data_IF_451990549697
#
_entry.id   IF_451990549697
#
_cell.length_a   1.000
_cell.length_b   1.000
_cell.length_c   1.000
_cell.angle_alpha   90.00
_cell.angle_beta   90.00
_cell.angle_gamma   90.00
#
_symmetry.space_group_name_H-M   'P 1'
#
loop_
_entity.id
_entity.type
_entity.pdbx_description
1 polymer ?
#
# COMPACT_ATOMS: atom_id res chain seq x y z
N UNK A 1 14.15 -13.52 -20.08
CA UNK A 1 13.00 -13.10 -20.61
C UNK A 1 13.70 -12.66 -22.05
N UNK A 2 13.30 -13.48 -23.41
CA UNK A 2 14.07 -13.24 -24.95
C UNK A 2 12.59 -13.01 -25.49
N UNK A 3 13.07 -11.87 -26.73
CA UNK A 3 12.17 -11.65 -27.90
C UNK A 3 11.05 -11.04 -27.38
N UNK A 4 10.08 -11.58 -27.88
CA UNK A 4 8.77 -11.42 -28.57
C UNK A 4 7.57 -12.05 -27.33
N UNK A 5 8.34 -12.60 -26.02
CA UNK A 5 7.69 -12.67 -24.66
C UNK A 5 6.86 -14.25 -24.98
N UNK A 6 6.74 -14.74 -25.89
CA UNK A 6 6.54 -16.05 -26.33
C UNK A 6 6.74 -17.25 -25.66
N UNK A 7 8.10 -17.37 -25.53
CA UNK A 7 8.65 -18.39 -24.68
C UNK A 7 9.25 -18.05 -23.30
N UNK A 8 9.42 -18.70 -22.40
CA UNK A 8 9.89 -18.56 -20.99
C UNK A 8 10.49 -19.59 -20.52
N UNK A 9 11.97 -19.27 -20.35
CA UNK A 9 12.68 -20.10 -19.72
C UNK A 9 12.63 -19.76 -17.94
N UNK A 10 12.49 -21.27 -17.23
CA UNK A 10 12.92 -20.98 -16.05
C UNK A 10 14.45 -21.47 -15.65
N UNK A 11 14.95 -20.73 -14.91
CA UNK A 11 16.43 -21.19 -13.99
C UNK A 11 15.72 -20.77 -12.32
N UNK A 12 16.48 -22.00 -11.40
CA UNK A 12 16.60 -21.92 -10.07
C UNK A 12 17.82 -21.01 -10.06
N UNK A 13 17.59 -20.20 -9.27
CA UNK A 13 18.81 -19.12 -8.95
C UNK A 13 19.74 -19.63 -7.13
N UNK A 14 18.97 -20.15 -6.66
CA UNK A 14 18.67 -20.18 -5.17
C UNK A 14 18.06 -21.28 -4.29
N UNK A 15 18.19 -21.88 -3.47
CA UNK A 15 17.61 -22.72 -2.46
C UNK A 15 17.89 -22.58 -1.46
N UNK A 16 16.88 -22.88 -0.21
CA UNK A 16 17.12 -22.88 0.93
C UNK A 16 17.24 -21.63 1.92
N UNK A 17 16.38 -20.44 1.45
CA UNK A 17 15.89 -18.82 2.06
C UNK A 17 15.03 -19.77 2.82
N UNK A 18 14.95 -18.34 4.12
CA UNK A 18 14.08 -18.53 5.15
C UNK A 18 12.79 -17.28 5.03
N UNK A 19 11.71 -18.06 4.13
CA UNK A 19 10.78 -16.95 3.83
C UNK A 19 11.08 -15.70 2.95
N UNK A 20 11.94 -15.99 1.81
CA UNK A 20 12.12 -14.64 0.93
C UNK A 20 11.05 -14.14 0.51
N UNK A 21 10.53 -12.52 0.78
CA UNK A 21 9.46 -11.91 0.73
C UNK A 21 9.44 -10.61 -0.14
N UNK A 22 11.48 -10.53 -0.30
CA UNK A 22 11.70 -9.38 -1.07
C UNK A 22 12.83 -9.64 -1.57
N UNK A 23 12.70 -9.10 -2.56
CA UNK A 23 14.33 -9.00 -4.27
C UNK A 23 14.55 -7.53 -3.93
N UNK A 24 15.80 -7.12 -4.21
CA UNK A 24 16.25 -5.96 -5.06
C UNK A 24 17.79 -6.41 -5.72
N UNK A 25 17.85 -6.04 -7.03
CA UNK A 25 19.18 -6.42 -7.78
C UNK A 25 19.72 -5.06 -7.84
N UNK A 26 20.94 -4.86 -6.91
CA UNK A 26 21.99 -4.05 -6.59
C UNK A 26 23.30 -3.74 -7.05
N UNK A 27 23.76 -2.98 -8.10
CA UNK A 27 24.80 -3.40 -9.36
C UNK A 27 25.29 -4.80 -9.68
N UNK A 28 23.96 -5.46 -10.19
CA UNK A 28 24.46 -6.59 -10.85
C UNK A 28 24.28 -7.79 -9.38
N UNK A 29 24.54 -7.54 -7.81
CA UNK A 29 24.23 -8.26 -6.88
C UNK A 29 22.59 -8.18 -6.35
N UNK A 30 22.26 -9.98 -6.16
CA UNK A 30 20.65 -10.23 -5.96
C UNK A 30 20.79 -9.81 -4.33
N UNK A 31 20.00 -9.11 -3.74
CA UNK A 31 19.82 -9.16 -2.44
C UNK A 31 18.49 -9.82 -2.18
N UNK A 32 18.36 -10.23 -1.11
CA UNK A 32 16.90 -10.88 -0.75
C UNK A 32 16.35 -10.83 0.82
N UNK A 33 15.35 -10.09 0.79
CA UNK A 33 15.46 -10.45 2.66
C UNK A 33 14.41 -11.73 3.15
N UNK A 34 15.06 -12.20 3.53
CA UNK A 34 13.99 -13.32 4.35
C UNK A 34 13.73 -12.81 5.82
N UNK A 35 13.29 -13.64 6.40
CA UNK A 35 12.17 -13.37 7.84
C UNK A 35 13.18 -12.83 8.79
N UNK A 36 14.74 -13.37 8.71
CA UNK A 36 15.78 -12.91 9.44
C UNK A 36 17.28 -11.92 9.03
N UNK A 37 17.05 -11.79 7.73
CA UNK A 37 18.05 -11.06 7.39
C UNK A 37 18.11 -10.96 5.86
N UNK A 38 18.96 -10.37 5.41
CA UNK A 38 19.29 -9.43 4.10
C UNK A 38 20.22 -10.15 3.54
N UNK A 39 19.91 -11.21 2.33
CA UNK A 39 21.43 -11.57 2.22
C UNK A 39 21.78 -11.53 0.77
N UNK A 40 22.97 -11.44 0.38
CA UNK A 40 23.17 -11.20 -1.17
C UNK A 40 23.60 -12.76 -1.32
N UNK A 41 22.92 -12.99 -2.58
CA UNK A 41 23.33 -14.51 -3.40
C UNK A 41 24.44 -13.98 -4.23
N UNK A 42 25.56 -14.77 -4.36
CA UNK A 42 26.53 -14.65 -5.03
C UNK A 42 26.90 -16.00 -5.85
N UNK A 43 27.02 -15.91 -6.91
CA UNK A 43 27.22 -16.71 -8.00
C UNK A 43 28.75 -16.57 -8.52
N UNK A 44 29.66 -17.61 -8.03
CA UNK A 44 31.05 -17.30 -7.54
C UNK A 44 31.60 -18.49 -9.08
N UNK A 45 31.01 -18.87 -9.93
CA UNK A 45 31.33 -19.89 -10.83
C UNK A 45 30.73 -19.54 -12.67
N UNK A 46 30.14 -18.28 -12.51
CA UNK A 46 29.71 -18.05 -13.91
C UNK A 46 27.98 -18.69 -14.01
N UNK A 47 27.43 -20.09 -13.71
CA UNK A 47 26.61 -20.72 -13.88
C UNK A 47 25.15 -20.53 -13.50
N UNK A 48 24.67 -19.45 -12.94
CA UNK A 48 23.06 -19.00 -13.24
C UNK A 48 22.99 -19.52 -11.35
N UNK A 49 23.77 -20.49 -11.32
CA UNK A 49 23.37 -20.90 -9.66
C UNK A 49 23.79 -19.89 -8.58
N UNK A 50 23.59 -19.91 -7.06
CA UNK A 50 24.05 -19.08 -5.76
C UNK A 50 25.03 -19.86 -5.42
N UNK A 51 26.38 -20.18 -5.33
CA UNK A 51 27.34 -20.27 -4.55
C UNK A 51 27.27 -20.25 -3.34
N UNK A 52 27.44 -19.11 -3.00
CA UNK A 52 27.35 -18.39 -1.73
C UNK A 52 26.50 -17.24 -1.49
N UNK A 53 26.01 -17.79 -0.23
CA UNK A 53 24.97 -16.95 0.34
C UNK A 53 25.51 -15.83 1.59
N UNK A 54 26.07 -15.17 1.15
CA UNK A 54 26.65 -13.70 2.33
C UNK A 54 25.55 -12.76 2.99
N UNK A 55 25.44 -12.89 4.10
CA UNK A 55 24.32 -12.08 5.36
C UNK A 55 25.45 -10.89 5.05
N UNK A 56 24.08 -10.08 4.28
CA UNK A 56 24.40 -8.28 4.61
C UNK A 56 23.93 -7.64 5.60
N UNK A 57 22.80 -8.06 5.95
CA UNK A 57 22.51 -7.29 7.15
C UNK A 57 21.68 -8.55 8.49
N UNK A 58 21.76 -8.40 8.97
CA UNK A 58 20.70 -9.27 10.35
C UNK A 58 20.30 -8.58 11.77
N UNK A 59 20.22 -7.79 11.94
CA UNK A 59 20.03 -7.03 12.87
C UNK A 59 18.88 -7.09 13.06
N UNK A 60 17.91 -7.29 12.51
CA UNK A 60 16.38 -7.81 13.13
C UNK A 60 16.24 -8.43 13.84
N UNK A 61 15.22 -8.55 15.00
CA UNK A 61 15.45 -9.14 15.94
C UNK A 61 14.01 -10.04 15.27
N UNK A 62 13.62 -11.90 15.09
CA UNK A 62 12.78 -12.62 14.89
C UNK A 62 12.60 -13.52 16.14
N UNK A 63 11.52 -13.98 15.89
CA UNK A 63 10.49 -14.76 16.79
C UNK A 63 10.26 -15.65 16.50
N UNK A 64 9.42 -17.03 17.14
CA UNK A 64 8.77 -17.89 16.71
C UNK A 64 7.48 -17.81 16.03
N UNK A 65 7.16 -16.57 16.37
CA UNK A 65 5.52 -16.81 15.65
C UNK A 65 5.22 -16.12 14.07
N UNK A 66 4.52 -17.16 13.60
CA UNK A 66 4.26 -17.81 12.01
C UNK A 66 3.98 -16.26 11.33
N UNK A 67 3.42 -15.12 12.11
CA UNK A 67 2.85 -13.88 11.11
C UNK A 67 3.94 -12.74 11.16
N UNK A 68 5.23 -13.05 11.77
CA UNK A 68 6.20 -11.37 11.21
C UNK A 68 6.77 -11.62 9.78
N UNK A 69 6.40 -11.51 9.14
CA UNK A 69 6.83 -11.65 7.91
C UNK A 69 6.93 -10.30 7.77
N UNK A 70 8.47 -10.12 6.88
CA UNK A 70 9.41 -9.08 6.38
C UNK A 70 9.25 -9.08 4.93
N UNK A 71 8.63 -8.34 4.86
CA UNK A 71 7.50 -7.50 3.02
C UNK A 71 8.41 -6.52 2.39
N UNK A 72 8.99 -6.83 1.26
CA UNK A 72 9.51 -6.59 0.09
C UNK A 72 11.11 -6.01 0.54
N UNK A 73 11.64 -5.82 -0.66
CA UNK A 73 13.21 -4.76 -0.52
C UNK A 73 12.99 -3.97 -1.67
N UNK A 74 13.39 -2.37 -1.08
CA UNK A 74 13.28 -1.37 -2.00
C UNK A 74 14.87 -0.48 -1.45
N UNK A 75 14.89 0.34 -2.48
CA UNK A 75 16.21 1.29 -2.02
C UNK A 75 15.72 2.79 -2.61
N UNK A 76 16.59 3.56 -1.77
CA UNK A 76 16.61 4.78 -2.42
C UNK A 76 17.74 5.45 -3.22
N UNK A 77 17.74 6.36 -3.73
CA UNK A 77 18.59 7.27 -4.63
C UNK A 77 20.21 7.31 -3.57
N UNK A 78 20.06 7.10 -2.23
CA UNK A 78 21.11 6.58 -1.72
C UNK A 78 21.88 5.21 -1.93
N UNK A 79 21.20 4.50 -2.45
CA UNK A 79 21.63 3.00 -1.92
C UNK A 79 21.14 2.15 -0.75
N UNK A 80 20.10 3.10 0.31
CA UNK A 80 19.72 2.64 1.37
C UNK A 80 18.85 1.35 1.42
N UNK A 81 18.78 0.25 2.01
CA UNK A 81 17.68 -0.49 1.91
C UNK A 81 16.60 -0.37 2.74
N UNK A 82 15.50 -0.82 1.85
CA UNK A 82 14.34 -0.81 2.94
C UNK A 82 13.51 -1.81 3.39
N UNK A 83 13.20 -2.61 4.27
CA UNK A 83 11.59 -3.41 4.23
C UNK A 83 10.46 -3.30 5.11
N UNK A 84 9.26 -3.29 5.27
CA UNK A 84 8.44 -3.54 6.01
C UNK A 84 8.25 -4.83 6.96
N UNK A 85 7.92 -4.57 8.31
CA UNK A 85 8.46 -6.07 8.96
C UNK A 85 7.26 -6.29 10.15
N UNK A 86 6.08 -7.45 9.79
CA UNK A 86 4.57 -7.53 10.67
C UNK A 86 5.39 -7.53 12.01
N UNK A 87 4.14 -7.31 12.55
CA UNK A 87 3.69 -7.43 14.02
C UNK A 87 3.55 -9.22 14.58
N UNK A 88 4.01 -10.08 15.54
CA UNK A 88 3.80 -11.28 16.00
C UNK A 88 2.06 -11.47 16.14
N UNK A 89 0.96 -11.30 14.83
CA UNK A 89 0.03 -11.82 15.34
C UNK A 89 -0.07 -12.60 15.49
N UNK A 90 -1.31 -13.13 16.70
CA UNK A 90 -1.71 -14.61 17.26
C UNK A 90 -2.77 -15.27 16.08
N UNK A 91 -2.23 -16.76 15.89
CA UNK A 91 -3.45 -17.43 15.20
C UNK A 91 -5.05 -16.39 15.49
N UNK A 92 -5.73 -16.61 14.08
CA UNK A 92 -7.39 -16.03 14.26
C UNK A 92 -6.58 -14.83 13.85
N UNK A 93 -5.86 -13.81 13.79
CA UNK A 93 -5.72 -12.35 13.74
C UNK A 93 -5.77 -11.36 15.03
N UNK A 94 -5.94 -11.86 16.26
CA UNK A 94 -6.72 -11.18 16.93
C UNK A 94 -4.98 -11.20 17.95
N UNK A 95 -4.89 -9.23 18.32
CA UNK A 95 -3.71 -9.18 19.30
C UNK A 95 -2.30 -9.93 18.70
N UNK A 96 -1.31 -9.82 19.42
CA UNK A 96 -0.13 -10.22 19.45
C UNK A 96 0.46 -11.10 20.63
N UNK A 97 1.78 -12.12 20.08
CA UNK A 97 2.58 -12.67 21.10
C UNK A 97 3.37 -11.61 21.76
N UNK A 98 4.53 -12.13 22.79
CA UNK A 98 5.26 -11.29 23.10
C UNK A 98 5.91 -10.44 21.76
N UNK A 99 5.99 -9.07 22.06
CA UNK A 99 6.16 -8.11 20.85
C UNK A 99 8.08 -7.40 21.27
N UNK A 100 8.49 -8.09 20.29
CA UNK A 100 10.30 -7.90 20.57
C UNK A 100 10.69 -6.65 19.82
N UNK A 101 12.14 -6.42 20.58
CA UNK A 101 12.45 -5.37 19.35
C UNK A 101 12.35 -5.53 17.80
N UNK A 102 12.12 -4.24 16.90
CA UNK A 102 12.23 -4.56 15.43
C UNK A 102 10.90 -5.75 15.14
N UNK A 103 9.28 -5.78 15.54
CA UNK A 103 8.27 -5.86 15.50
C UNK A 103 7.12 -4.74 15.05
N UNK A 104 6.24 -5.06 13.62
CA UNK A 104 5.54 -3.66 13.07
C UNK A 104 6.64 -2.77 12.78
N UNK A 105 7.33 -2.78 11.83
CA UNK A 105 8.14 -1.53 11.80
C UNK A 105 8.72 -1.26 10.48
N UNK A 106 8.78 0.24 9.29
CA UNK A 106 9.64 -0.26 8.79
C UNK A 106 11.16 0.18 8.85
N UNK A 107 12.09 -0.51 8.51
CA UNK A 107 14.05 -0.66 8.32
C UNK A 107 14.53 0.04 7.62
N UNK A 108 15.10 0.69 8.13
CA UNK A 108 16.10 1.19 7.05
C UNK A 108 17.35 0.44 6.87
N UNK A 109 18.42 0.07 5.93
CA UNK A 109 19.36 -0.49 6.32
C UNK A 109 20.78 0.47 5.31
N UNK A 110 21.62 0.41 6.06
CA UNK A 110 22.86 1.39 4.84
C UNK A 110 23.55 0.54 3.90
N UNK A 111 23.81 1.12 2.83
CA UNK A 111 24.51 0.56 1.48
C UNK A 111 25.01 -0.30 1.67
N UNK A 112 26.33 -0.51 2.61
CA UNK A 112 27.15 -1.29 3.16
C UNK A 112 26.62 -2.44 4.40
N UNK A 113 25.83 -2.18 4.70
CA UNK A 113 24.72 -3.32 5.24
C UNK A 113 25.24 -2.93 6.72
N UNK A 114 25.60 -2.03 6.95
CA UNK A 114 26.19 -1.93 8.29
C UNK A 114 25.26 -1.04 9.99
N UNK A 115 24.85 0.08 9.23
CA UNK A 115 23.48 0.60 10.26
C UNK A 115 22.22 0.20 9.40
N UNK A 116 21.59 -0.25 10.65
CA UNK A 116 19.88 -0.40 10.71
C UNK A 116 19.02 0.33 11.63
N UNK A 117 18.31 1.16 11.05
CA UNK A 117 17.42 1.98 11.37
C UNK A 117 16.05 1.98 11.21
N UNK A 118 15.33 1.76 12.80
CA UNK A 118 13.98 2.08 12.25
C UNK A 118 13.46 3.44 12.04
N UNK A 119 12.38 3.47 11.41
CA UNK A 119 11.71 4.81 10.35
C UNK A 119 10.43 4.77 10.53
N UNK A 120 9.54 3.95 11.03
CA UNK A 120 8.42 3.91 11.13
C UNK A 120 7.88 2.60 12.61
N UNK A 121 7.05 3.18 13.11
CA UNK A 121 7.15 1.58 14.00
C UNK A 121 5.30 1.72 14.40
N UNK A 122 4.34 0.83 14.74
CA UNK A 122 3.37 1.00 15.01
C UNK A 122 2.29 0.27 13.71
N UNK A 123 2.78 -0.58 13.63
CA UNK A 123 2.41 -1.61 12.23
C UNK A 123 1.74 -2.81 12.38
N UNK A 124 0.26 -3.31 12.34
CA UNK A 124 0.04 -4.68 12.36
C UNK A 124 1.22 -5.63 11.53
N UNK A 125 0.24 -5.42 10.44
CA UNK A 125 0.75 -6.28 8.81
C UNK A 125 0.40 -5.69 7.82
N UNK A 126 1.93 -4.91 7.71
CA UNK A 126 1.82 -4.33 6.49
C UNK A 126 2.43 -5.14 5.08
N UNK A 127 1.61 -4.65 4.08
CA UNK A 127 1.80 -5.84 2.96
C UNK A 127 2.79 -6.04 1.97
N UNK A 128 3.53 -4.50 1.91
CA UNK A 128 4.64 -4.62 1.19
C UNK A 128 5.04 -2.56 1.13
N UNK A 129 5.79 -2.40 1.07
CA UNK A 129 6.44 -0.81 0.33
C UNK A 129 6.67 -0.45 -0.67
N UNK A 130 6.87 0.81 -0.69
CA UNK A 130 7.20 1.58 -2.05
C UNK A 130 7.87 2.76 -1.74
N UNK A 131 9.17 3.28 -2.47
CA UNK A 131 9.90 3.93 -2.08
C UNK A 131 9.72 5.03 -3.30
N UNK A 132 9.55 6.26 -2.92
CA UNK A 132 9.11 7.80 -3.64
C UNK A 132 10.52 8.47 -4.36
N UNK A 133 10.40 8.97 -5.81
CA UNK A 133 11.37 9.85 -6.15
C UNK A 133 12.42 10.68 -5.36
N UNK A 134 11.84 10.97 -4.06
CA UNK A 134 12.34 12.32 -2.97
C UNK A 134 12.27 11.34 -2.11
N UNK A 135 12.68 10.40 -1.75
CA UNK A 135 12.53 9.64 -0.20
C UNK A 135 11.37 9.38 0.48
N UNK A 136 9.99 9.50 -0.65
CA UNK A 136 8.64 9.17 0.87
C UNK A 136 8.85 7.86 0.85
N UNK A 137 8.55 7.17 1.84
CA UNK A 137 7.97 5.81 2.09
C UNK A 137 6.82 5.38 2.02
N UNK A 138 5.69 4.54 1.65
CA UNK A 138 4.57 4.44 1.86
C UNK A 138 4.26 2.72 2.11
N UNK A 139 3.72 2.44 2.43
CA UNK A 139 3.10 1.07 3.03
C UNK A 139 1.54 1.06 2.61
N UNK A 140 1.26 -0.40 3.14
CA UNK A 140 -0.02 -1.01 2.71
C UNK A 140 0.17 -1.58 4.47
N UNK A 141 -0.96 -1.53 4.73
CA UNK A 141 -1.15 -1.79 6.13
C UNK A 141 -2.85 -2.40 6.10
N UNK A 142 -2.36 -3.55 6.91
CA UNK A 142 -4.04 -4.44 7.22
C UNK A 142 -5.07 -4.28 7.96
N UNK A 143 -5.99 -4.46 8.21
CA UNK A 143 -7.21 -4.67 9.23
C UNK A 143 -6.89 -5.11 10.50
N UNK A 144 -7.42 -4.81 11.16
CA UNK A 144 -6.75 -5.74 12.32
C UNK A 144 -6.65 -5.06 13.57
N UNK A 145 -5.93 -5.68 14.91
CA UNK A 145 -5.75 -4.96 16.15
C UNK A 145 -5.22 -3.40 15.74
N UNK A 146 -5.89 -2.76 16.71
CA UNK A 146 -5.58 -1.49 16.60
C UNK A 146 -5.91 -0.71 14.98
N UNK A 147 -6.01 -1.28 13.67
CA UNK A 147 -5.94 -1.10 12.80
C UNK A 147 -7.15 -1.35 12.29
N UNK A 148 -8.51 -0.43 12.37
CA UNK A 148 -9.85 0.01 11.87
C UNK A 148 -10.39 -0.36 10.28
N UNK A 149 -9.37 -0.30 9.98
CA UNK A 149 -9.52 -0.58 8.19
C UNK A 149 -8.12 -0.73 7.63
N UNK A 150 -8.11 -1.76 6.24
CA UNK A 150 -6.86 -1.12 5.42
C UNK A 150 -6.53 0.18 5.05
N UNK A 151 -5.57 0.60 4.79
CA UNK A 151 -5.11 2.04 4.85
C UNK A 151 -3.55 1.96 3.79
N UNK A 152 -3.35 3.06 3.40
CA UNK A 152 -1.97 3.58 2.82
C UNK A 152 -1.23 4.39 4.06
N UNK A 153 -0.72 4.06 5.02
CA UNK A 153 0.56 5.18 5.21
C UNK A 153 1.58 5.61 4.44
N UNK A 154 2.12 6.90 5.26
CA UNK A 154 3.13 7.58 4.71
C UNK A 154 4.32 8.40 5.53
N UNK A 155 5.93 8.41 4.92
CA UNK A 155 6.25 8.56 5.98
C UNK A 155 7.31 9.47 4.73
N UNK A 156 7.68 10.82 5.33
CA UNK A 156 8.76 11.69 4.73
C UNK A 156 9.86 11.36 5.22
N UNK A 157 10.96 12.04 5.17
CA UNK A 157 12.48 11.53 5.63
C UNK A 157 12.63 12.81 6.91
N UNK A 158 11.35 14.06 6.76
CA UNK A 158 11.89 14.87 7.46
C UNK A 158 10.98 14.65 9.03
N UNK A 159 9.69 13.58 8.78
CA UNK A 159 8.69 13.14 9.55
C UNK A 159 9.07 11.74 10.68
N UNK A 160 10.11 11.19 9.97
CA UNK A 160 10.77 9.46 10.10
C UNK A 160 11.39 10.12 12.10
N UNK A 161 11.43 9.25 13.24
CA UNK A 161 10.66 7.74 12.73
C UNK A 161 8.92 8.36 13.06
N UNK A 162 8.23 7.46 12.36
CA UNK A 162 6.36 7.94 12.66
C UNK A 162 5.99 7.09 13.66
N UNK A 163 4.71 6.73 14.30
CA UNK A 163 3.79 5.67 14.67
C UNK A 163 2.88 5.73 13.87
N UNK A 164 2.45 4.56 13.69
CA UNK A 164 1.39 4.29 13.05
C UNK A 164 -0.18 3.36 13.36
N UNK A 165 0.28 3.80 14.59
CA UNK A 165 -1.54 3.23 15.52
C UNK A 165 -1.41 2.03 16.43
N UNK A 166 -0.44 0.69 15.88
CA UNK A 166 -0.47 -0.85 16.86
C UNK A 166 -0.09 -0.14 18.10
N UNK A 167 -0.44 -0.15 18.98
CA UNK A 167 -0.15 0.61 20.68
C UNK A 167 1.17 -0.47 20.88
N UNK A 168 0.99 -2.05 20.73
CA UNK A 168 1.53 -2.96 21.00
C UNK A 168 3.01 -3.13 19.97
N UNK A 169 3.23 -2.55 19.45
CA UNK A 169 4.51 -2.08 18.50
C UNK A 169 4.90 -0.65 18.48
N UNK A 170 4.71 0.27 19.50
CA UNK A 170 5.22 1.72 19.54
C UNK A 170 6.64 1.59 19.61
N UNK A 171 7.20 0.42 19.75
CA UNK A 171 9.12 0.13 20.09
C UNK A 171 9.56 1.75 20.78
N UNK A 172 10.21 2.39 20.47
CA UNK A 172 11.15 3.42 21.62
C UNK A 172 9.78 4.89 21.11
N UNK A 173 9.28 4.44 20.46
CA UNK A 173 7.88 6.11 20.20
C UNK A 173 7.01 6.04 21.31
N UNK A 174 7.39 5.86 22.36
CA UNK A 174 6.60 5.74 23.81
C UNK A 174 5.60 7.29 23.80
N UNK A 175 5.57 8.24 23.21
CA UNK A 175 5.34 9.42 23.19
C UNK A 175 4.63 10.01 21.78
N UNK A 176 5.00 9.41 21.25
CA UNK A 176 4.60 9.82 19.46
C UNK A 176 3.06 9.76 19.34
N UNK A 177 2.43 10.96 18.79
CA UNK A 177 1.21 10.94 18.20
C UNK A 177 1.04 9.46 16.77
N UNK A 178 -0.35 9.53 16.61
CA UNK A 178 -0.43 8.63 16.11
C UNK A 178 -0.20 9.22 14.64
N UNK A 179 0.44 8.90 13.51
CA UNK A 179 0.67 9.54 12.52
C UNK A 179 -0.56 9.12 11.91
N UNK A 180 -1.80 10.04 11.00
CA UNK A 180 -2.71 9.97 10.15
C UNK A 180 -2.39 8.94 8.71
N UNK A 181 -3.17 7.95 8.65
CA UNK A 181 -2.48 7.51 7.11
C UNK A 181 -2.93 8.39 5.94
N UNK A 182 -2.00 8.17 4.49
CA UNK A 182 -2.60 8.62 3.61
C UNK A 182 -3.79 8.96 3.09
N UNK A 183 -4.25 7.51 2.70
CA UNK A 183 -5.50 6.72 2.57
C UNK A 183 -6.32 5.63 3.50
N UNK A 184 -7.17 6.02 3.99
CA UNK A 184 -8.38 4.85 4.50
C UNK A 184 -8.76 4.16 3.59
N UNK A 185 -8.93 2.91 3.42
CA UNK A 185 -9.37 1.90 2.50
C UNK A 185 -10.48 0.84 3.21
N UNK A 186 -11.60 1.41 3.32
CA UNK A 186 -12.52 0.57 3.15
C UNK A 186 -12.32 -1.13 2.73
N UNK A 187 -13.30 -1.68 3.37
CA UNK A 187 -12.92 -3.48 3.59
C UNK A 187 -13.46 -3.81 1.78
N UNK A 188 -14.71 -2.51 1.35
CA UNK A 188 -15.40 -2.95 -0.14
C UNK A 188 -14.37 -2.66 -0.80
N UNK A 189 -13.35 -1.60 -1.06
CA UNK A 189 -12.28 -1.21 -1.68
C UNK A 189 -10.93 -1.95 -1.74
N UNK A 190 -10.79 -2.15 -0.70
CA UNK A 190 -9.49 -3.18 -0.42
C UNK A 190 -9.22 -3.91 1.46
N UNK A 191 -9.60 -5.07 1.00
CA UNK A 191 -9.32 -5.91 2.03
C UNK A 191 -8.01 -6.47 2.95
N UNK A 192 -7.10 -6.21 2.03
CA UNK A 192 -5.26 -7.07 2.19
C UNK A 192 -4.63 -6.15 1.07
N UNK A 193 -3.99 -5.51 1.67
CA UNK A 193 -2.91 -4.26 0.75
C UNK A 193 -1.83 -5.34 0.04
N UNK A 194 -1.33 -5.03 -0.66
CA UNK A 194 0.07 -5.70 -1.20
C UNK A 194 1.08 -4.49 -1.06
N UNK A 195 2.33 -4.06 -1.76
CA UNK A 195 2.87 -3.20 -1.97
C UNK A 195 2.72 -1.92 -2.92
N UNK A 196 3.11 -0.91 -3.18
CA UNK A 196 3.28 0.44 -4.02
C UNK A 196 4.04 0.74 -4.57
N UNK A 197 3.90 0.91 -5.35
CA UNK A 197 4.72 1.55 -6.57
C UNK A 197 4.62 2.71 -6.99
N UNK A 198 5.66 3.33 -7.29
CA UNK A 198 6.02 5.08 -7.81
C UNK A 198 6.38 4.70 -9.21
N UNK A 199 5.66 5.39 -9.95
CA UNK A 199 5.54 5.70 -11.71
C UNK A 199 6.60 6.36 -12.26
N UNK A 200 8.06 5.04 -12.67
CA UNK A 200 9.22 5.84 -12.59
C UNK A 200 9.39 6.90 -13.93
N UNK A 201 10.58 7.66 -14.75
CA UNK A 201 10.28 8.50 -15.85
C UNK A 201 10.81 6.95 -17.16
N UNK A 202 10.08 7.42 -17.50
CA UNK A 202 10.24 6.47 -19.04
C UNK A 202 9.26 5.47 -19.12
N UNK A 203 8.05 5.25 -18.12
CA UNK A 203 7.16 4.39 -18.11
C UNK A 203 6.04 4.42 -18.73
N UNK A 204 5.32 3.18 -19.59
CA UNK A 204 4.43 2.91 -20.97
C UNK A 204 3.57 2.75 -20.10
N UNK A 205 2.98 3.32 -19.30
CA UNK A 205 1.44 2.98 -18.35
C UNK A 205 0.34 3.97 -18.09
N UNK A 206 0.37 4.69 -19.17
CA UNK A 206 -0.64 6.14 -19.19
C UNK A 206 -1.03 6.69 -18.07
N UNK A 207 0.34 6.65 -16.88
CA UNK A 207 0.17 7.25 -15.57
C UNK A 207 1.56 8.15 -15.67
N UNK A 208 1.35 9.36 -15.08
CA UNK A 208 2.66 10.13 -15.40
C UNK A 208 4.02 9.82 -13.99
N UNK A 209 4.94 10.11 -15.02
CA UNK A 209 5.74 10.00 -13.26
C UNK A 209 5.86 10.47 -12.07
N UNK A 210 6.21 9.83 -10.99
CA UNK A 210 6.06 10.34 -9.69
C UNK A 210 4.78 10.27 -9.31
N UNK A 211 3.67 9.66 -10.11
CA UNK A 211 2.22 9.16 -9.22
C UNK A 211 2.75 7.61 -8.69
N UNK A 212 1.73 7.57 -7.68
CA UNK A 212 1.33 6.40 -6.77
C UNK A 212 0.32 5.15 -7.57
N UNK A 213 0.97 3.88 -7.55
CA UNK A 213 0.07 3.00 -8.02
C UNK A 213 0.19 2.24 -6.25
N UNK A 214 -1.21 1.91 -5.82
CA UNK A 214 -1.15 1.20 -4.80
C UNK A 214 -2.14 -0.16 -5.38
N UNK A 215 -1.33 -1.61 -5.15
CA UNK A 215 -1.88 -3.02 -5.29
C UNK A 215 -2.28 -3.83 -4.06
N UNK A 216 -3.73 -4.04 -4.76
CA UNK A 216 -4.45 -4.93 -3.99
C UNK A 216 -4.68 -6.70 -4.11
N UNK A 217 -3.71 -6.83 -3.10
CA UNK A 217 -3.80 -8.23 -2.72
C UNK A 217 -5.29 -8.96 -2.57
N UNK A 218 -6.28 -8.49 -2.32
CA UNK A 218 -7.57 -8.60 -1.63
C UNK A 218 -8.04 -8.86 -2.52
N UNK A 219 -8.03 -8.08 -3.80
CA UNK A 219 -9.24 -7.21 -5.05
C UNK A 219 -8.85 -7.90 -5.92
N UNK A 220 -7.11 -8.31 -6.43
CA UNK A 220 -6.22 -8.03 -7.34
C UNK A 220 -6.44 -7.30 -8.43
N UNK A 221 -6.44 -6.07 -7.64
CA UNK A 221 -6.98 -4.82 -8.50
C UNK A 221 -5.48 -3.67 -8.07
N UNK A 222 -5.51 -2.52 -8.81
CA UNK A 222 -4.46 -1.89 -8.92
C UNK A 222 -5.09 -0.57 -8.81
N UNK A 223 -4.83 0.76 -7.98
CA UNK A 223 -5.17 1.89 -7.88
C UNK A 223 -4.34 2.90 -7.81
N UNK A 224 -4.84 3.88 -8.56
CA UNK A 224 -3.98 5.18 -8.63
C UNK A 224 -4.48 6.10 -7.68
N UNK A 225 -3.44 5.90 -6.78
CA UNK A 225 -3.30 6.93 -5.55
C UNK A 225 -3.67 8.57 -5.69
N UNK A 226 -4.32 9.47 -5.15
CA UNK A 226 -4.67 11.05 -5.37
C UNK A 226 -4.23 11.58 -3.92
N UNK A 227 -2.86 12.13 -3.65
CA UNK A 227 -2.66 12.80 -2.52
C UNK A 227 -3.01 13.93 -2.55
N UNK A 228 -3.73 14.67 -1.88
CA UNK A 228 -4.39 15.66 -1.18
C UNK A 228 -3.89 16.62 -0.68
N UNK A 229 -2.73 17.54 -0.15
CA UNK A 229 -2.76 18.45 1.04
C UNK A 229 -3.49 19.45 1.22
N UNK A 230 -3.79 19.39 2.51
CA UNK A 230 -5.19 20.46 3.45
C UNK A 230 -4.52 21.09 4.29
N UNK A 231 -4.44 22.13 4.80
CA UNK A 231 -3.70 22.59 6.35
C UNK A 231 -2.94 22.50 6.78
N UNK A 232 -1.86 21.81 5.76
CA UNK A 232 -0.82 21.30 6.07
C UNK A 232 -0.89 19.64 6.63
N UNK A 233 -1.90 18.97 6.61
CA UNK A 233 -2.35 17.60 6.51
C UNK A 233 -1.78 16.83 4.81
N UNK A 234 -1.26 15.93 4.84
CA UNK A 234 -0.94 14.88 3.86
C UNK A 234 -2.56 13.92 3.90
N UNK A 235 -3.24 13.83 3.39
CA UNK A 235 -4.22 12.51 2.84
C UNK A 235 -4.80 12.77 1.68
N UNK A 236 -5.38 11.98 1.27
CA UNK A 236 -5.98 11.50 0.02
C UNK A 236 -7.33 10.62 -0.45
N UNK A 237 -7.25 9.92 -1.70
CA UNK A 237 -8.07 8.95 -1.89
C UNK A 237 -7.47 7.87 -3.33
N UNK A 238 -8.49 6.84 -4.12
CA UNK A 238 -8.08 6.33 -4.24
C UNK A 238 -9.09 6.35 -5.34
N UNK A 239 -8.19 6.19 -6.98
CA UNK A 239 -8.91 5.50 -8.12
C UNK A 239 -8.80 4.53 -8.79
N UNK A 240 -9.55 3.50 -8.70
CA UNK A 240 -9.56 1.69 -9.21
C UNK A 240 -8.69 1.76 -10.59
N UNK A 241 -7.29 1.51 -11.14
CA UNK A 241 -7.46 1.31 -12.49
C UNK A 241 -8.54 0.14 -13.40
N UNK A 242 -8.74 0.53 -14.96
CA UNK A 242 -9.66 -0.35 -15.32
C UNK A 242 -8.67 -1.67 -15.72
N UNK A 243 -8.18 -2.50 -14.89
CA UNK A 243 -7.38 -3.28 -15.31
C UNK A 243 -7.71 -4.51 -14.54
N UNK A 244 -8.40 -5.92 -15.26
CA UNK A 244 -8.54 -6.97 -14.19
C UNK A 244 -6.91 -7.73 -14.55
N UNK A 245 -6.55 -8.96 -13.38
CA UNK A 245 -5.90 -8.89 -13.10
C UNK A 245 -6.39 -10.62 -12.96
N UNK A 246 -5.47 -12.09 -13.06
CA UNK A 246 -5.92 -13.46 -12.94
C UNK A 246 -5.59 -13.60 -11.77
N UNK A 247 -4.82 -13.17 -11.06
CA UNK A 247 -4.08 -13.60 -9.80
C UNK A 247 -3.73 -12.39 -8.98
N UNK A 248 -3.85 -12.30 -7.64
CA UNK A 248 -3.63 -11.16 -6.92
C UNK A 248 -2.59 -9.95 -6.83
N UNK A 249 -2.89 -9.02 -6.77
CA UNK A 249 -1.68 -8.22 -7.12
C UNK A 249 -0.73 -7.96 -5.76
N UNK A 250 0.34 -8.90 -5.66
CA UNK A 250 0.82 -8.16 -3.93
C UNK A 250 2.39 -7.84 -4.69
N UNK A 251 2.79 -7.99 -5.57
CA UNK A 251 4.28 -7.08 -6.13
C UNK A 251 4.53 -6.54 -7.53
N UNK A 252 4.93 -5.59 -7.64
CA UNK A 252 5.09 -4.96 -9.05
C UNK A 252 6.33 -4.54 -8.83
N UNK A 253 6.48 -4.42 -10.80
CA UNK A 253 7.94 -3.77 -10.64
C UNK A 253 7.98 -3.12 -12.15
N UNK A 254 8.40 -1.65 -12.04
CA UNK A 254 8.28 -1.09 -13.79
C UNK A 254 9.57 -1.65 -14.69
N UNK A 255 9.70 -2.57 -15.97
CA UNK A 255 10.67 -3.07 -15.93
C UNK A 255 11.37 -2.15 -17.16
N UNK A 256 12.80 -2.05 -17.45
CA UNK A 256 13.44 -0.88 -18.76
C UNK A 256 12.63 -0.48 -19.67
N UNK A 257 11.62 -2.11 -20.21
CA UNK A 257 10.53 -2.01 -21.78
C UNK A 257 9.36 -0.74 -21.19
N UNK A 258 9.40 -0.56 -19.86
CA UNK A 258 8.46 1.18 -19.76
C UNK A 258 7.10 0.05 -19.45
N UNK A 259 7.03 -1.40 -18.94
CA UNK A 259 5.62 -1.75 -18.66
C UNK A 259 5.88 -2.25 -17.04
N UNK A 260 4.67 -2.40 -16.54
CA UNK A 260 4.22 -2.70 -15.12
C UNK A 260 3.98 -4.52 -15.34
N UNK A 261 5.16 -4.94 -14.78
CA UNK A 261 5.02 -6.31 -14.30
C UNK A 261 4.58 -6.89 -12.80
N UNK A 262 3.51 -7.64 -13.11
CA UNK A 262 3.00 -7.73 -11.46
C UNK A 262 3.04 -9.38 -11.07
N UNK A 263 3.29 -9.72 -9.94
CA UNK A 263 3.05 -10.83 -9.82
C UNK A 263 2.28 -10.77 -7.89
N UNK A 264 1.31 -12.18 -8.14
CA UNK A 264 0.93 -12.39 -7.08
C UNK A 264 0.70 -13.86 -7.24
N UNK A 265 -0.24 -14.11 -5.86
CA UNK A 265 -0.84 -15.90 -5.70
C UNK A 265 -1.98 -15.86 -5.19
N UNK A 266 -2.66 -16.86 -4.52
CA UNK A 266 -4.03 -17.19 -4.35
C UNK A 266 -3.42 -17.56 -3.07
N UNK A 267 -3.72 -16.76 -1.92
CA UNK A 267 -4.16 -17.57 -0.33
C UNK A 267 -5.09 -17.23 0.24
N UNK A 268 -5.19 -16.76 1.37
CA UNK A 268 -6.65 -16.39 1.59
C UNK A 268 -6.95 -15.07 1.52
N UNK A 269 -8.67 -14.96 2.07
CA UNK A 269 -9.55 -13.82 1.30
C UNK A 269 -9.38 -13.27 0.14
N UNK A 270 -8.57 -13.59 -1.00
CA UNK A 270 -8.58 -12.89 -2.19
C UNK A 270 -9.78 -13.45 -3.51
N UNK A 271 -9.80 -12.08 -4.20
CA UNK A 271 -10.72 -12.97 -5.65
C UNK A 271 -9.81 -13.28 -6.68
N UNK A 272 -8.47 -13.73 -6.16
CA UNK A 272 -7.86 -14.12 -7.41
C UNK A 272 -8.59 -15.47 -8.26
N UNK A 273 -8.42 -15.56 -9.51
CA UNK A 273 -8.56 -16.44 -10.12
C UNK A 273 -8.33 -17.84 -10.57
N UNK A 274 -6.25 -17.20 -10.32
CA UNK A 274 -5.54 -18.69 -10.34
C UNK A 274 -4.91 -18.66 -9.31
N UNK A 275 -3.88 -19.57 -8.81
CA UNK A 275 -3.16 -19.51 -8.17
C UNK A 275 -2.15 -18.90 -7.95
N UNK A 276 -1.56 -18.82 -8.78
CA UNK A 276 -0.50 -17.78 -9.07
C UNK A 276 -0.36 -16.92 -10.71
N UNK A 277 0.05 -16.19 -10.40
CA UNK A 277 0.64 -15.01 -11.97
C UNK A 277 0.94 -14.31 -12.20
N UNK A 278 2.49 -14.59 -13.02
CA UNK A 278 3.31 -13.55 -13.38
C UNK A 278 3.13 -12.45 -14.80
N UNK A 279 1.95 -11.20 -14.72
CA UNK A 279 1.57 -10.05 -15.27
C UNK A 279 1.96 -9.34 -15.92
N UNK A 280 1.92 -9.21 -17.50
CA UNK A 280 2.90 -7.99 -17.86
C UNK A 280 2.07 -7.06 -18.11
N UNK A 281 1.37 -5.85 -18.24
CA UNK A 281 0.83 -4.95 -18.27
C UNK A 281 1.00 -4.00 -18.98
N UNK A 282 1.31 -4.12 -20.40
CA UNK A 282 1.08 -3.13 -21.65
C UNK A 282 0.42 -1.96 -21.69
N UNK A 283 0.80 -0.75 -21.66
CA UNK A 283 0.00 0.44 -22.59
C UNK A 283 0.13 0.89 -23.59
N UNK A 284 -1.20 0.78 -24.20
CA UNK A 284 -1.65 0.65 -25.76
C UNK A 284 -1.76 2.43 -25.67
N UNK A 285 -0.80 2.64 -26.69
CA UNK A 285 -0.60 3.60 -27.16
C UNK A 285 -1.81 4.60 -27.45
N UNK A 286 -1.66 5.86 -27.19
CA UNK A 286 -3.17 6.33 -27.52
C UNK A 286 -4.44 6.17 -26.67
N UNK A 287 -4.05 5.53 -25.93
CA UNK A 287 -5.38 4.96 -24.56
C UNK A 287 -5.62 5.94 -23.48
N UNK A 288 -6.24 7.09 -23.56
CA UNK A 288 -5.67 7.77 -22.04
C UNK A 288 -6.62 6.73 -20.89
N UNK A 289 -6.38 6.70 -19.95
CA UNK A 289 -6.66 5.83 -18.75
C UNK A 289 -8.13 7.17 -18.03
N UNK A 290 -9.34 6.97 -18.41
CA UNK A 290 -9.95 7.74 -18.07
C UNK A 290 -10.83 7.69 -16.51
N UNK A 291 -9.76 7.99 -15.42
CA UNK A 291 -9.63 8.01 -13.77
C UNK A 291 -9.42 9.38 -13.69
N UNK A 292 -10.01 9.67 -12.50
CA UNK A 292 -9.28 11.06 -11.73
C UNK A 292 -7.74 10.89 -11.58
N UNK A 293 -7.42 11.67 -12.37
CA UNK A 293 -5.92 12.20 -12.42
C UNK A 293 -5.24 13.57 -10.99
N UNK A 294 -6.44 14.32 -10.22
CA UNK A 294 -6.43 15.20 -9.39
C UNK A 294 -7.73 14.91 -8.46
N UNK A 295 -7.43 14.79 -7.08
CA UNK A 295 -8.72 15.46 -6.09
C UNK A 295 -7.72 16.34 -5.40
N UNK A 296 -8.44 17.46 -5.64
CA UNK A 296 -8.90 18.57 -4.77
C UNK A 296 -10.16 19.01 -3.43
N UNK A 297 -9.81 19.00 -2.01
CA UNK A 297 -10.99 19.72 -1.35
C UNK A 297 -11.09 20.86 -1.79
N UNK A 298 -12.61 21.13 -1.78
CA UNK A 298 -13.25 22.79 -1.19
C UNK A 298 -13.56 23.04 -0.03
N UNK A 299 -14.12 24.51 0.40
CA UNK A 299 -14.70 24.91 1.15
C UNK A 299 -16.08 24.16 1.06
N UNK A 300 -16.92 23.45 0.13
CA UNK A 300 -18.05 22.77 -0.37
C UNK A 300 -18.35 21.47 -0.58
N UNK A 301 -16.80 20.97 -1.01
CA UNK A 301 -16.82 19.88 -1.28
C UNK A 301 -15.63 19.29 -2.03
N UNK A 302 -15.66 18.58 -3.12
CA UNK A 302 -14.14 18.27 -3.62
C UNK A 302 -14.80 18.65 -5.44
N UNK A 303 -12.94 18.53 -5.90
CA UNK A 303 -13.34 18.95 -7.27
C UNK A 303 -12.27 17.40 -7.50
N UNK A 304 -12.42 17.19 -8.31
CA UNK A 304 -11.48 15.92 -9.86
C UNK A 304 -11.42 16.20 -10.93
N UNK A 305 -10.07 16.10 -11.29
CA UNK A 305 -10.05 16.06 -12.69
C UNK A 305 -9.85 14.96 -13.59
N UNK A 306 -10.10 15.38 -14.25
CA UNK A 306 -9.87 13.62 -15.21
C UNK A 306 -8.62 14.52 -16.59
N UNK A 307 -7.76 13.43 -16.96
CA UNK A 307 -7.16 13.02 -17.96
C UNK A 307 -7.97 13.43 -19.58
N UNK A 308 -8.95 13.40 -19.76
CA UNK A 308 -10.03 13.48 -20.88
C UNK A 308 -11.21 14.64 -20.49
N UNK A 309 -11.83 14.72 -21.54
CA UNK A 309 -13.15 15.83 -21.71
C UNK A 309 -13.71 14.74 -21.25
N UNK A 310 -14.73 15.45 -20.30
CA UNK A 310 -15.83 13.98 -19.83
C UNK A 310 -17.48 14.45 -21.06
N UNK A 311 -18.45 13.77 -20.91
CA UNK A 311 -19.77 14.05 -21.60
C UNK A 311 -20.37 14.89 -20.55
N UNK A 312 -20.55 15.97 -20.84
CA UNK A 312 -21.14 17.14 -20.48
C UNK A 312 -22.38 16.95 -19.68
N UNK A 313 -23.47 16.14 -20.12
CA UNK A 313 -24.64 15.55 -19.25
C UNK A 313 -24.59 15.02 -18.65
N UNK A 314 -23.90 13.89 -18.53
CA UNK A 314 -23.38 13.03 -17.38
C UNK A 314 -22.58 13.61 -16.46
N UNK A 315 -21.80 14.53 -16.39
CA UNK A 315 -20.61 15.52 -15.75
C UNK A 315 -21.70 16.27 -14.57
N UNK A 316 -22.13 16.88 -15.22
CA UNK A 316 -23.57 17.80 -14.54
C UNK A 316 -25.26 17.03 -13.91
N UNK A 317 -25.32 16.23 -14.40
CA UNK A 317 -26.15 15.62 -13.81
C UNK A 317 -25.78 14.59 -12.00
N UNK A 318 -26.29 15.43 -10.83
CA UNK A 318 -25.93 14.81 -9.80
C UNK A 318 -26.17 13.45 -9.65
N UNK A 319 -27.03 12.93 -10.40
CA UNK A 319 -27.65 11.53 -9.91
C UNK A 319 -26.11 10.59 -10.68
N UNK A 320 -25.26 11.04 -11.56
CA UNK A 320 -24.27 10.24 -11.56
C UNK A 320 -23.34 10.01 -10.54
N UNK A 321 -23.63 10.75 -9.44
CA UNK A 321 -22.33 10.33 -8.34
C UNK A 321 -23.22 9.76 -6.96
N UNK A 322 -22.50 9.42 -6.29
CA UNK A 322 -22.73 9.28 -5.11
C UNK A 322 -21.60 9.15 -3.68
N UNK A 323 -22.23 9.79 -2.64
CA UNK A 323 -21.19 9.69 -1.82
C UNK A 323 -21.95 9.73 -0.41
N UNK A 324 -20.45 8.91 0.49
CA UNK A 324 -21.18 8.35 1.40
C UNK A 324 -19.70 8.91 2.95
N UNK A 325 -20.13 9.00 4.10
CA UNK A 325 -19.40 9.02 5.17
C UNK A 325 -19.43 8.52 6.44
N UNK A 326 -18.51 8.52 6.98
CA UNK A 326 -18.42 7.85 8.17
C UNK A 326 -17.34 7.96 9.54
N UNK A 327 -17.45 7.29 10.49
CA UNK A 327 -16.62 7.52 11.29
C UNK A 327 -15.76 5.80 11.57
N UNK A 328 -14.40 5.89 11.99
CA UNK A 328 -13.93 4.90 12.32
C UNK A 328 -13.67 4.79 14.23
N UNK A 329 -13.54 3.39 14.47
CA UNK A 329 -12.68 3.51 16.11
C UNK A 329 -11.79 2.71 15.82
N UNK A 330 -10.55 3.54 16.20
CA UNK A 330 -9.35 2.94 16.51
C UNK A 330 -9.31 2.14 18.10
N UNK A 331 -9.02 1.25 17.98
CA UNK A 331 -8.79 0.31 19.28
C UNK A 331 -7.94 -1.06 19.51
N UNK A 332 -8.03 -1.66 20.43
CA UNK A 332 -7.44 -3.11 20.83
C UNK A 332 -8.41 -4.12 19.96
N UNK A 333 -9.63 -3.78 19.77
CA UNK A 333 -10.61 -4.82 19.01
C UNK A 333 -9.71 -5.24 17.57
N UNK A 334 -10.15 -6.05 16.83
CA UNK A 334 -9.98 -6.31 15.44
C UNK A 334 -11.05 -5.48 13.91
N UNK A 335 -10.38 -4.18 13.44
CA UNK A 335 -10.94 -3.72 12.85
C UNK A 335 -12.55 -2.52 13.17
N UNK A 336 -12.67 -2.03 12.78
CA UNK A 336 -14.02 -1.64 13.24
C UNK A 336 -15.27 -1.80 12.57
N UNK A 337 -16.38 -1.00 13.25
CA UNK A 337 -17.57 -1.02 12.27
C UNK A 337 -17.56 0.69 11.73
N UNK A 338 -18.31 1.12 10.88
CA UNK A 338 -18.40 2.22 10.29
C UNK A 338 -19.69 3.12 11.35
N UNK A 339 -19.51 3.98 10.93
CA UNK A 339 -20.27 4.80 12.30
C UNK A 339 -20.85 5.81 11.72
N UNK A 340 -22.20 6.68 12.24
CA UNK A 340 -22.90 7.13 11.68
C UNK A 340 -21.78 8.91 12.09
N UNK A 341 -21.47 9.72 11.08
CA UNK A 341 -21.06 10.79 11.18
C UNK A 341 -22.55 12.08 11.73
N UNK A 342 -23.77 12.16 11.15
CA UNK A 342 -24.91 12.70 11.05
C UNK A 342 -25.57 12.50 12.71
N UNK A 343 -25.28 10.88 13.07
CA UNK A 343 -26.09 10.75 14.46
C UNK A 343 -24.64 9.84 15.22
N UNK A 344 -23.93 9.97 15.36
CA UNK A 344 -22.79 9.48 16.62
C UNK A 344 -23.97 8.72 17.82
N UNK A 345 -23.42 7.57 17.76
CA UNK A 345 -24.02 6.36 18.83
C UNK A 345 -22.47 6.49 20.01
N UNK A 346 -22.31 7.05 20.60
CA UNK A 346 -21.45 7.27 21.65
C UNK A 346 -20.88 5.76 22.31
N UNK A 347 -22.23 5.57 22.84
CA UNK A 347 -22.44 3.73 23.37
C UNK A 347 -21.74 2.81 22.55
N UNK A 348 -22.30 2.93 20.98
CA UNK A 348 -22.31 1.75 20.03
C UNK A 348 -20.47 2.30 19.84
N UNK A 349 -19.85 3.38 19.80
CA UNK A 349 -18.67 3.43 19.60
C UNK A 349 -17.84 2.77 20.88
N UNK A 350 -18.50 2.96 21.97
CA UNK A 350 -17.48 2.83 23.37
C UNK A 350 -17.22 1.56 23.08
N UNK A 351 -18.94 0.81 22.92
CA UNK A 351 -18.87 -0.60 23.34
C UNK A 351 -17.75 -1.48 22.26
N UNK A 352 -17.73 -1.00 21.08
CA UNK A 352 -16.70 -1.46 19.61
C UNK A 352 -15.41 -1.00 20.31
N UNK A 353 -14.83 -0.48 21.33
CA UNK A 353 -14.01 -0.64 21.61
C UNK A 353 -13.31 -1.42 22.45
N UNK A 354 -14.22 -2.07 23.03
CA UNK A 354 -14.37 -3.51 23.99
C UNK A 354 -14.32 -4.71 23.21
N UNK A 355 -15.30 -4.78 21.84
CA UNK A 355 -15.60 -6.23 21.37
C UNK A 355 -15.75 -5.60 19.71
N UNK A 356 -15.68 -6.27 18.79
CA UNK A 356 -15.84 -6.46 17.43
C UNK A 356 -17.13 -6.01 16.78
N UNK A 357 -17.02 -5.07 16.42
CA UNK A 357 -17.86 -4.23 15.82
C UNK A 357 -17.67 -3.87 13.99
N UNK A 358 -17.01 -4.93 13.46
CA UNK A 358 -16.23 -4.69 11.74
C UNK A 358 -17.77 -4.79 11.44
N UNK A 359 -19.01 -5.24 11.79
CA UNK A 359 -20.15 -5.64 11.07
C UNK A 359 -21.17 -4.52 11.04
N UNK A 360 -20.71 -3.63 11.65
CA UNK A 360 -22.06 -2.68 11.79
C UNK A 360 -21.17 -1.65 10.36
N UNK A 361 -22.19 -1.19 10.09
CA UNK A 361 -22.48 -0.39 8.70
C UNK A 361 -23.28 0.90 8.59
N UNK A 362 -23.20 1.51 9.15
CA UNK A 362 -24.18 2.74 9.49
C UNK A 362 -23.25 4.34 9.15
N UNK A 363 -23.30 3.96 7.55
CA UNK A 363 -22.58 5.04 6.50
C UNK A 363 -23.60 5.91 6.18
N UNK A 364 -23.80 6.98 6.48
CA UNK A 364 -24.79 8.76 6.14
C UNK A 364 -24.34 8.75 4.48
N UNK A 365 -25.77 8.67 3.82
CA UNK A 365 -25.86 9.63 2.27
C UNK A 365 -25.30 10.53 2.65
N UNK A 366 -24.55 11.26 2.11
CA UNK A 366 -24.00 12.77 1.80
C UNK A 366 -24.86 13.31 0.52
N UNK A 367 -26.20 14.15 0.61
CA UNK A 367 -26.57 14.56 -0.68
C UNK A 367 -25.60 15.40 -1.42
N UNK A 368 -25.61 15.53 -2.63
CA UNK A 368 -24.63 16.14 -3.91
C UNK A 368 -25.56 17.22 -4.54
N UNK A 369 -25.24 18.20 -4.14
CA UNK A 369 -26.01 19.97 -4.37
C UNK A 369 -25.94 20.29 -5.39
N UNK A 370 -24.55 20.42 -6.26
CA UNK A 370 -24.43 20.80 -7.45
C UNK A 370 -23.47 19.47 -7.83
N UNK A 371 -23.29 19.72 -9.14
CA UNK A 371 -22.11 19.42 -9.98
C UNK A 371 -21.80 20.08 -11.23
N UNK A 372 -20.39 20.95 -11.24
CA UNK A 372 -20.09 21.78 -12.10
C UNK A 372 -18.93 21.37 -13.11
N UNK A 373 -19.36 20.96 -14.55
CA UNK A 373 -18.29 20.64 -15.42
C UNK A 373 -17.67 22.25 -15.75
N UNK A 374 -16.27 21.90 -15.63
CA UNK A 374 -15.27 23.24 -16.16
C UNK A 374 -15.14 23.56 -17.61
N UNK A 375 -15.17 24.72 -17.87
CA UNK A 375 -15.09 25.01 -19.11
C UNK A 375 -13.91 24.15 -20.85
N UNK A 376 -13.11 23.54 -19.99
CA UNK A 376 -12.32 22.95 -20.67
C UNK A 376 -12.75 21.33 -20.47
N UNK A 377 -13.86 21.14 -19.94
CA UNK A 377 -14.41 19.44 -20.12
C UNK A 377 -13.66 18.82 -19.04
N UNK A 378 -12.76 18.70 -18.46
CA UNK A 378 -12.01 17.87 -17.52
C UNK A 378 -11.89 18.04 -16.27
N UNK A 379 -12.61 19.29 -15.76
CA UNK A 379 -12.80 19.03 -14.21
C UNK A 379 -14.18 19.32 -13.95
N UNK A 380 -14.72 18.29 -12.81
CA UNK A 380 -16.10 18.24 -11.90
C UNK A 380 -15.79 18.71 -10.61
N UNK A 381 -17.11 19.53 -10.38
CA UNK A 381 -16.66 20.46 -9.24
C UNK A 381 -17.78 20.36 -8.31
N UNK A 382 -17.65 19.50 -7.28
CA UNK A 382 -19.10 18.55 -6.49
C UNK A 382 -19.00 19.37 -5.31
N UNK A 383 -20.43 19.97 -5.42
CA UNK A 383 -20.85 20.45 -4.13
C UNK A 383 -21.29 18.98 -2.92
N UNK A 384 -21.10 19.11 -2.10
CA UNK A 384 -21.25 18.14 -1.19
C UNK A 384 -22.32 19.09 0.31
N UNK A 385 -23.16 18.41 1.17
CA UNK A 385 -23.88 18.62 2.15
C UNK A 385 -23.09 18.69 3.20
N UNK A 386 -23.18 19.71 3.82
CA UNK A 386 -22.33 19.51 4.96
C UNK A 386 -20.51 18.87 5.11
N UNK A 387 -20.07 19.70 3.79
CA UNK A 387 -18.74 19.78 4.25
C UNK A 387 -18.72 21.20 4.84
N UNK A 388 -17.48 21.33 5.74
CA UNK A 388 -17.32 22.65 6.09
C UNK A 388 -16.18 22.33 6.60
#
# INVERSE_FOLDING_TARGET
LSGDWKEFKWQRIASGLFEPLGLKVVDGVIHVNGRDQITQLIDLNGDGETDHYKVFNRDVYVSSNFHEFAFDLQTDKAGNFYFAKAAPVRGGGRGFDKILPHHGIVAKVSPDGKKFEVVATGLRAPGGLGIGPNGEITTGENEGTWQPCCKINFVNAKNAPVFFGTEDSRQTLTDAAYAEPLVYLPMDVDNSGGSQVWVPEGAKFGLNPGELIHLSYGKSSLFRVLPVTEGGKLQGGVAKLPISLQSSAMRARFHGDGSLYVLGFRGWQTNAATECAFQRIRYNEGVVVGIPEKLEYTDKGIKLTFPVKLDAELAEDVTSYSAQRWNYVRGPQYGSGEFSVDSPDAEAMEKALKSESKNVRKRDSVKIESAELSADGMTVDLVLEGMK
#
